data_IF_567484669965
#
_entry.id   IF_567484669965
#
_cell.length_a   1.000
_cell.length_b   1.000
_cell.length_c   1.000
_cell.angle_alpha   90.00
_cell.angle_beta   90.00
_cell.angle_gamma   90.00
#
_symmetry.space_group_name_H-M   'P 1'
#
loop_
_entity.id
_entity.type
_entity.pdbx_description
1 polymer ?
#
# COMPACT_ATOMS: atom_id res chain seq x y z
N UNK A 1 0.63 7.82 -18.69
CA UNK A 1 0.31 6.03 -18.88
C UNK A 1 -1.13 6.47 -19.83
N UNK A 2 -0.33 6.47 -20.84
CA UNK A 2 -1.70 5.95 -21.85
C UNK A 2 -2.37 5.01 -21.80
N UNK A 3 -1.90 3.47 -21.60
CA UNK A 3 -2.06 2.65 -21.94
C UNK A 3 -2.23 1.92 -23.17
N UNK A 4 -1.99 2.47 -23.85
CA UNK A 4 -2.09 2.24 -25.50
C UNK A 4 -0.73 1.34 -26.04
N UNK A 5 -1.22 0.03 -26.27
CA UNK A 5 -0.01 -1.20 -26.46
C UNK A 5 1.42 -0.63 -26.92
N UNK A 6 1.10 0.71 -28.15
CA UNK A 6 2.07 1.14 -28.80
C UNK A 6 3.02 2.15 -27.67
N UNK A 7 2.42 2.64 -26.91
CA UNK A 7 3.27 3.65 -25.52
C UNK A 7 3.64 2.29 -25.09
N UNK A 8 3.02 1.52 -24.57
CA UNK A 8 4.22 0.59 -23.42
C UNK A 8 5.39 -0.44 -24.28
N UNK A 9 4.96 -0.88 -25.67
CA UNK A 9 6.15 -1.05 -26.82
C UNK A 9 7.17 0.03 -26.92
N UNK A 10 6.99 1.29 -26.69
CA UNK A 10 7.75 2.31 -26.91
C UNK A 10 8.27 2.08 -25.77
N UNK A 11 8.43 1.90 -24.38
CA UNK A 11 8.84 2.11 -22.88
C UNK A 11 9.51 1.28 -22.95
N UNK A 12 9.23 0.00 -23.08
CA UNK A 12 9.92 -1.70 -22.74
C UNK A 12 11.39 -1.37 -24.09
N UNK A 13 10.92 -0.99 -25.10
CA UNK A 13 12.19 -1.07 -26.43
C UNK A 13 13.52 0.15 -25.84
N UNK A 14 13.15 1.31 -26.15
CA UNK A 14 14.58 2.15 -25.06
C UNK A 14 15.07 1.52 -23.68
N UNK A 15 14.08 1.24 -22.74
CA UNK A 15 14.84 0.71 -21.48
C UNK A 15 15.19 -0.71 -22.13
N UNK A 16 15.25 -1.60 -23.18
CA UNK A 16 15.74 -2.92 -23.17
C UNK A 16 17.08 -2.37 -24.04
N UNK A 17 17.14 -1.37 -25.07
CA UNK A 17 18.16 -1.07 -25.49
C UNK A 17 19.08 -0.58 -24.58
N UNK A 18 18.68 0.29 -23.51
CA UNK A 18 19.41 0.90 -22.02
C UNK A 18 20.47 -0.24 -21.51
N UNK A 19 19.70 -1.22 -21.43
CA UNK A 19 20.19 -2.46 -20.57
C UNK A 19 21.16 -2.80 -21.37
N UNK A 20 20.74 -3.22 -22.34
CA UNK A 20 22.15 -4.20 -23.57
C UNK A 20 23.11 -3.41 -23.35
N UNK A 21 22.89 -2.08 -24.18
CA UNK A 21 23.93 -1.19 -24.60
C UNK A 21 25.27 -0.90 -23.05
N UNK A 22 24.19 -0.80 -22.16
CA UNK A 22 25.31 -0.77 -20.58
C UNK A 22 25.90 -2.16 -19.88
N UNK A 23 24.73 -2.93 -20.03
CA UNK A 23 25.19 -4.33 -19.48
C UNK A 23 24.39 -3.74 -17.75
N UNK A 24 23.95 -2.68 -17.50
CA UNK A 24 23.03 -2.39 -16.33
C UNK A 24 21.54 -3.05 -16.01
N UNK A 25 21.40 -3.07 -14.92
CA UNK A 25 19.88 -3.24 -14.87
C UNK A 25 18.95 -2.25 -14.68
N UNK A 26 18.06 -2.29 -15.26
CA UNK A 26 16.57 -0.98 -15.50
C UNK A 26 15.39 -1.52 -14.63
N UNK A 27 15.21 -0.60 -13.66
CA UNK A 27 13.76 -0.67 -12.91
C UNK A 27 12.61 0.02 -13.47
N UNK A 28 11.38 -0.23 -13.10
CA UNK A 28 10.23 0.31 -13.31
C UNK A 28 8.95 0.29 -12.97
N UNK A 29 8.24 0.82 -12.51
CA UNK A 29 6.70 0.65 -11.39
C UNK A 29 6.36 0.02 -12.79
N UNK A 30 5.48 -1.12 -12.19
CA UNK A 30 4.15 -1.65 -12.98
C UNK A 30 2.76 -2.40 -11.66
N UNK A 31 2.15 -1.86 -12.29
CA UNK A 31 0.91 -2.06 -11.44
C UNK A 31 -0.41 -2.24 -12.35
N UNK A 32 -1.21 -2.70 -12.17
CA UNK A 32 -2.66 -3.03 -12.99
C UNK A 32 -3.48 -1.98 -12.61
N UNK A 33 -3.97 -1.23 -14.01
CA UNK A 33 -4.98 -0.12 -13.58
C UNK A 33 -6.27 -0.69 -14.14
N UNK A 34 -7.00 -0.22 -13.12
CA UNK A 34 -9.35 -0.75 -13.67
C UNK A 34 -8.76 0.31 -15.20
N UNK A 35 -8.44 0.91 -15.63
CA UNK A 35 -8.73 1.51 -17.28
C UNK A 35 -8.22 0.24 -18.06
N UNK A 36 -7.41 0.14 -17.53
CA UNK A 36 -6.55 -0.93 -18.86
C UNK A 36 -5.96 -2.47 -18.15
N UNK A 37 -6.75 -2.96 -17.37
CA UNK A 37 -6.55 -4.05 -17.03
C UNK A 37 -5.90 -5.20 -17.05
N UNK A 38 -5.61 -5.12 -18.41
CA UNK A 38 -4.63 -5.96 -18.73
C UNK A 38 -3.63 -5.63 -19.21
N UNK A 39 -2.90 -4.66 -19.52
CA UNK A 39 -1.71 -4.03 -19.68
C UNK A 39 -0.52 -4.62 -19.02
N UNK A 40 -0.88 -4.66 -17.99
CA UNK A 40 -0.01 -5.16 -16.95
C UNK A 40 0.81 -6.82 -17.85
N UNK A 41 0.08 -7.57 -18.34
CA UNK A 41 0.32 -8.51 -19.08
C UNK A 41 1.28 -8.66 -20.07
N UNK A 42 0.74 -7.63 -21.26
CA UNK A 42 1.74 -7.26 -22.34
C UNK A 42 3.15 -6.84 -22.03
N UNK A 43 3.13 -5.79 -20.74
CA UNK A 43 4.38 -5.55 -20.06
C UNK A 43 5.26 -7.12 -19.44
N UNK A 44 4.57 -7.89 -18.96
CA UNK A 44 5.25 -8.84 -18.45
C UNK A 44 5.97 -9.70 -19.68
N UNK A 45 4.99 -9.77 -21.03
CA UNK A 45 5.38 -10.68 -21.78
C UNK A 45 7.00 -9.91 -22.84
N UNK A 46 6.46 -8.67 -22.54
CA UNK A 46 7.88 -7.90 -23.31
C UNK A 46 8.78 -7.71 -22.94
N UNK A 47 8.72 -7.78 -21.21
CA UNK A 47 10.30 -8.12 -20.68
C UNK A 47 10.92 -9.22 -20.31
N UNK A 48 9.59 -10.13 -20.38
CA UNK A 48 10.50 -11.26 -20.61
C UNK A 48 11.34 -12.00 -22.34
N UNK A 49 10.59 -11.26 -23.05
CA UNK A 49 10.91 -11.24 -24.73
C UNK A 49 12.50 -10.65 -24.73
N UNK A 50 12.71 -9.39 -23.63
CA UNK A 50 13.81 -8.55 -24.07
C UNK A 50 15.03 -9.45 -22.88
N UNK A 51 14.30 -10.06 -21.92
CA UNK A 51 15.47 -11.11 -20.91
C UNK A 51 15.80 -12.37 -21.77
N UNK A 52 15.52 -13.16 -22.69
CA UNK A 52 16.06 -13.61 -23.58
C UNK A 52 17.20 -13.14 -24.45
N UNK A 53 17.07 -11.66 -24.93
CA UNK A 53 18.01 -10.92 -25.63
C UNK A 53 18.74 -10.82 -24.60
N UNK A 54 18.90 -10.87 -23.10
CA UNK A 54 20.14 -10.53 -22.72
C UNK A 54 20.25 -9.66 -21.70
N UNK A 55 18.78 -8.43 -21.96
CA UNK A 55 18.39 -7.20 -20.85
C UNK A 55 18.41 -7.54 -19.67
N UNK A 56 18.65 -6.70 -18.57
CA UNK A 56 18.42 -6.59 -17.48
C UNK A 56 17.25 -5.67 -16.86
N UNK A 57 15.74 -6.03 -17.08
CA UNK A 57 14.87 -5.22 -16.90
C UNK A 57 14.00 -5.99 -15.81
N UNK A 58 13.74 -5.06 -14.82
CA UNK A 58 12.80 -5.65 -13.46
C UNK A 58 11.69 -4.76 -13.69
N UNK A 59 10.33 -5.50 -13.27
CA UNK A 59 9.33 -4.52 -12.65
C UNK A 59 9.52 -4.45 -11.45
N UNK A 60 8.89 -3.27 -10.49
CA UNK A 60 8.35 -3.25 -9.16
C UNK A 60 7.45 -3.13 -9.02
N UNK A 61 6.84 -4.78 -8.28
CA UNK A 61 4.81 -4.48 -8.20
C UNK A 61 5.13 -4.52 -6.49
N UNK A 62 3.81 -4.10 -6.23
CA UNK A 62 3.21 -4.26 -4.52
C UNK A 62 2.59 -5.52 -4.28
N UNK A 63 3.44 -5.71 -3.01
CA UNK A 63 1.75 -7.43 -2.25
C UNK A 63 1.03 -6.77 -2.53
N UNK A 64 -0.34 -5.64 -2.54
CA UNK A 64 -1.36 -5.81 -2.12
C UNK A 64 -1.71 -4.04 -3.04
N UNK A 65 -2.95 -4.28 -3.22
CA UNK A 65 -3.51 -2.54 -3.76
C UNK A 65 -2.84 -1.71 -3.46
N UNK A 66 -2.56 -0.23 -3.68
CA UNK A 66 -2.41 0.69 -3.70
C UNK A 66 -3.50 2.12 -3.77
N UNK A 67 -3.79 2.16 -2.01
CA UNK A 67 -5.21 2.87 -1.94
C UNK A 67 -5.01 3.81 -1.25
N UNK A 68 -6.05 5.20 -1.59
CA UNK A 68 -6.05 5.88 -0.84
C UNK A 68 -7.24 6.18 0.50
N UNK A 69 -6.58 5.98 1.26
CA UNK A 69 -7.11 5.93 2.87
C UNK A 69 -8.39 7.13 2.61
N UNK A 70 -10.04 7.07 3.17
CA UNK A 70 -10.61 7.95 3.46
C UNK A 70 -11.06 7.26 5.03
N UNK A 71 -11.38 8.83 5.79
CA UNK A 71 -12.06 8.65 6.75
C UNK A 71 -12.15 10.19 7.49
N UNK A 72 -13.01 10.18 8.73
CA UNK A 72 -12.99 11.38 9.55
C UNK A 72 -11.58 12.07 10.03
N UNK A 73 -10.97 10.84 10.68
CA UNK A 73 -9.41 11.28 10.85
C UNK A 73 -8.55 12.21 9.88
N UNK A 74 -8.73 12.12 8.63
CA UNK A 74 -8.66 13.47 7.49
C UNK A 74 -9.23 13.94 6.49
N UNK A 75 -9.27 13.01 5.65
CA UNK A 75 -10.15 13.25 4.80
C UNK A 75 -11.34 12.57 4.12
N UNK A 76 -12.43 12.60 4.04
CA UNK A 76 -13.68 12.36 3.13
C UNK A 76 -13.73 12.27 1.63
N UNK A 77 -14.05 11.43 0.65
CA UNK A 77 -14.47 11.80 -0.47
C UNK A 77 -15.62 13.05 -1.01
N UNK A 78 -16.19 13.08 0.28
CA UNK A 78 -17.46 14.10 0.10
C UNK A 78 -17.08 15.55 0.35
N UNK A 79 -15.51 15.64 0.66
CA UNK A 79 -15.01 17.02 1.18
C UNK A 79 -15.00 18.14 0.15
N UNK A 80 -15.98 17.87 -1.03
CA UNK A 80 -16.09 19.03 -1.71
C UNK A 80 -17.76 19.84 -2.00
N UNK A 81 -18.47 19.19 -1.06
CA UNK A 81 -19.60 19.85 -0.15
C UNK A 81 -19.18 20.17 0.79
N UNK A 82 -20.10 21.75 1.41
CA UNK A 82 -19.44 22.93 1.93
C UNK A 82 -19.65 22.10 3.51
N UNK A 83 -20.52 21.48 3.95
CA UNK A 83 -20.40 21.03 5.32
C UNK A 83 -19.74 20.02 5.63
N UNK A 84 -19.16 18.84 4.88
CA UNK A 84 -18.30 18.04 4.94
C UNK A 84 -16.80 18.80 5.17
N UNK A 85 -16.34 20.04 4.79
CA UNK A 85 -15.18 20.52 4.37
C UNK A 85 -15.14 21.45 5.49
N UNK A 86 -16.31 21.81 6.14
CA UNK A 86 -16.24 22.94 7.50
C UNK A 86 -15.71 21.50 8.54
N UNK A 87 -15.92 20.53 8.29
CA UNK A 87 -15.36 19.64 9.49
C UNK A 87 -13.90 19.59 9.51
N UNK A 88 -13.16 19.47 8.85
CA UNK A 88 -12.05 19.42 8.31
C UNK A 88 -11.03 19.54 9.33
N UNK A 89 -11.03 21.08 10.01
CA UNK A 89 -10.49 21.49 11.33
C UNK A 89 -10.42 21.13 12.62
N UNK A 90 -11.42 20.45 12.55
CA UNK A 90 -12.18 19.70 13.75
C UNK A 90 -11.42 18.78 14.17
N UNK A 91 -11.27 18.57 15.69
CA UNK A 91 -10.86 17.25 16.24
C UNK A 91 -12.20 16.32 16.24
N UNK A 92 -11.48 14.74 16.41
CA UNK A 92 -11.93 13.32 15.74
C UNK A 92 -13.45 13.82 16.54
N UNK A 93 -13.23 14.02 18.09
CA UNK A 93 -14.08 14.25 19.21
C UNK A 93 -15.48 14.96 18.13
N UNK A 94 -14.83 16.61 17.96
CA UNK A 94 -15.62 17.10 17.50
C UNK A 94 -16.46 17.24 15.77
N UNK A 95 -15.89 16.23 15.50
CA UNK A 95 -16.56 15.67 13.86
C UNK A 95 -17.66 14.86 14.84
N UNK A 96 -17.50 13.98 15.52
CA UNK A 96 -18.08 13.25 16.09
C UNK A 96 -19.79 13.36 16.77
N UNK A 97 -19.21 14.33 17.28
CA UNK A 97 -20.71 15.36 17.92
C UNK A 97 -21.37 15.99 17.23
N UNK A 98 -20.45 16.74 16.00
CA UNK A 98 -21.73 17.00 14.93
C UNK A 98 -21.99 16.07 14.00
N UNK A 99 -21.70 14.89 13.62
CA UNK A 99 -21.99 13.66 13.23
C UNK A 99 -23.78 13.43 13.81
N UNK A 100 -23.47 13.28 15.00
CA UNK A 100 -24.60 12.87 15.83
C UNK A 100 -25.47 14.35 15.85
N UNK A 101 -25.46 15.16 15.26
CA UNK A 101 -26.48 16.50 15.70
C UNK A 101 -27.66 16.06 14.00
N UNK A 102 -28.61 15.70 14.24
CA UNK A 102 -29.94 15.30 13.29
C UNK A 102 -29.86 16.31 12.59
N UNK A 103 -29.98 17.53 12.69
CA UNK A 103 -30.12 18.82 11.60
C UNK A 103 -28.53 18.59 10.97
N UNK A 104 -27.21 18.86 11.23
CA UNK A 104 -26.08 18.69 10.58
C UNK A 104 -26.15 17.90 9.43
N UNK A 105 -25.93 16.64 10.40
CA UNK A 105 -26.03 15.16 9.40
C UNK A 105 -26.83 15.31 8.30
N UNK A 106 -28.28 15.53 8.25
CA UNK A 106 -29.39 15.78 7.44
C UNK A 106 -28.62 16.26 6.29
N UNK A 107 -27.85 17.79 7.03
CA UNK A 107 -27.63 18.70 5.27
C UNK A 107 -26.31 18.12 4.64
N UNK A 108 -25.52 17.45 5.60
CA UNK A 108 -23.99 16.58 4.83
C UNK A 108 -24.88 15.63 3.99
N UNK A 109 -25.97 14.85 4.25
CA UNK A 109 -26.50 14.00 3.37
C UNK A 109 -26.98 14.08 2.17
N UNK A 110 -27.95 15.25 2.21
CA UNK A 110 -28.08 16.42 1.04
C UNK A 110 -27.23 16.59 0.02
N UNK A 111 -25.92 17.46 0.42
CA UNK A 111 -25.10 18.10 -0.02
C UNK A 111 -24.60 16.60 -0.73
N UNK A 112 -24.25 15.76 0.18
CA UNK A 112 -23.33 14.27 -0.89
C UNK A 112 -24.45 13.76 -1.95
N UNK A 113 -25.41 14.00 -1.69
CA UNK A 113 -26.37 13.60 -2.76
C UNK A 113 -26.31 14.26 -3.84
N UNK A 114 -26.30 15.54 -3.44
CA UNK A 114 -26.99 16.48 -4.74
C UNK A 114 -25.50 17.26 -5.58
N UNK A 115 -24.28 16.47 -4.41
CA UNK A 115 -23.21 16.79 -5.73
C UNK A 115 -21.95 15.60 -4.82
N UNK A 116 -22.59 14.59 -5.85
CA UNK A 116 -21.89 13.09 -5.67
C UNK A 116 -20.33 12.92 -5.91
N UNK A 117 -19.35 12.39 -5.04
CA UNK A 117 -17.68 12.44 -5.48
C UNK A 117 -17.20 11.45 -7.17
N UNK A 118 -16.96 12.14 -8.15
CA UNK A 118 -16.53 10.97 -9.06
C UNK A 118 -15.76 9.48 -9.11
N UNK A 119 -16.12 9.22 -7.91
CA UNK A 119 -15.51 7.93 -7.94
C UNK A 119 -17.00 6.81 -7.18
N UNK A 120 -16.74 5.86 -7.78
CA UNK A 120 -17.75 4.66 -7.91
C UNK A 120 -17.48 4.11 -6.51
N UNK A 121 -18.45 4.31 -5.59
CA UNK A 121 -18.67 3.66 -4.51
C UNK A 121 -18.57 1.98 -3.95
N UNK A 122 -18.80 1.24 -4.80
CA UNK A 122 -18.61 -0.12 -4.98
C UNK A 122 -17.35 -0.11 -5.20
N UNK A 123 -16.22 0.47 -5.43
CA UNK A 123 -14.81 0.38 -5.32
C UNK A 123 -14.32 0.75 -4.23
N UNK A 124 -14.76 1.76 -2.91
CA UNK A 124 -14.39 2.04 -1.61
C UNK A 124 -15.03 1.28 -0.72
N UNK A 125 -14.06 -0.13 -0.15
CA UNK A 125 -13.95 -0.73 0.83
C UNK A 125 -13.90 -0.18 2.23
N UNK A 126 -14.63 -0.89 3.43
CA UNK A 126 -14.94 -0.50 4.94
C UNK A 126 -13.43 -1.34 5.10
N UNK A 127 -12.51 -1.05 5.61
CA UNK A 127 -11.69 -1.85 6.51
C UNK A 127 -12.06 -2.68 7.94
N UNK A 128 -11.39 -3.93 7.81
CA UNK A 128 -11.99 -4.56 8.85
C UNK A 128 -11.38 -3.80 10.64
N UNK A 129 -11.97 -3.78 11.59
CA UNK A 129 -11.55 -3.74 13.17
C UNK A 129 -10.38 -4.78 13.29
N UNK A 130 -9.45 -4.50 13.92
CA UNK A 130 -8.55 -5.74 14.48
C UNK A 130 -7.20 -5.73 12.98
N UNK A 131 -7.06 -6.59 12.99
CA UNK A 131 -6.10 -7.15 11.70
C UNK A 131 -6.52 -6.73 10.26
N UNK A 132 -6.19 -6.48 9.58
CA UNK A 132 -6.45 -5.10 8.25
C UNK A 132 -6.68 -6.67 7.53
N UNK A 133 -7.60 -6.42 6.38
CA UNK A 133 -7.30 -6.89 5.14
C UNK A 133 -7.56 -6.35 4.14
N UNK A 134 -6.91 -6.19 2.91
CA UNK A 134 -7.38 -5.62 1.89
C UNK A 134 -8.03 -6.21 0.06
N UNK A 135 -7.58 -7.73 0.90
CA UNK A 135 -8.24 -8.63 -0.11
C UNK A 135 -9.78 -8.60 -0.23
N UNK A 136 -10.56 -7.21 -0.34
CA UNK A 136 -11.81 -6.68 0.43
C UNK A 136 -12.55 -6.99 -1.08
N UNK A 137 -13.96 -7.74 -0.81
CA UNK A 137 -14.59 -8.31 -1.94
C UNK A 137 -15.94 -7.22 -1.97
N UNK A 138 -16.30 -6.94 -3.06
CA UNK A 138 -17.84 -6.34 -3.40
C UNK A 138 -18.96 -6.43 -2.04
N UNK A 139 -18.73 -7.15 -1.03
CA UNK A 139 -19.23 -7.49 0.03
C UNK A 139 -19.08 -6.53 1.05
N UNK A 140 -17.84 -6.03 0.68
CA UNK A 140 -17.35 -5.02 2.19
C UNK A 140 -16.96 -3.26 1.72
N UNK A 141 -18.07 -3.40 0.13
CA UNK A 141 -18.21 -1.82 -0.79
C UNK A 141 -18.84 -0.98 0.31
N UNK A 142 -18.43 0.51 0.12
CA UNK A 142 -19.54 1.26 0.93
C UNK A 142 -21.30 1.16 0.19
N UNK A 143 -21.05 1.04 -1.60
CA UNK A 143 -22.41 0.83 -2.13
C UNK A 143 -23.18 -0.49 -1.28
N UNK A 144 -22.79 -1.37 -0.94
CA UNK A 144 -23.23 -2.75 -0.46
C UNK A 144 -23.52 -2.44 0.92
N UNK A 145 -23.02 -1.78 1.11
CA UNK A 145 -23.31 -1.66 2.97
C UNK A 145 -24.35 -0.48 2.89
N UNK A 146 -24.31 0.71 2.04
CA UNK A 146 -25.49 1.53 2.01
C UNK A 146 -27.12 0.79 1.21
N UNK A 147 -26.75 -0.17 0.66
CA UNK A 147 -27.61 -1.03 -0.18
C UNK A 147 -28.49 -1.77 1.06
N UNK A 148 -27.67 -1.97 1.81
CA UNK A 148 -28.13 -3.29 3.18
C UNK A 148 -29.06 -2.30 4.16
N UNK A 149 -28.30 -1.06 4.22
CA UNK A 149 -29.22 -0.12 5.34
C UNK A 149 -30.20 0.30 4.39
N UNK A 150 -30.52 0.98 3.08
CA UNK A 150 -31.40 1.35 2.53
C UNK A 150 -31.19 2.84 2.51
N UNK A 151 -29.85 3.15 2.47
CA UNK A 151 -29.48 4.78 2.80
C UNK A 151 -29.12 5.00 1.55
N UNK A 152 -28.75 6.12 1.58
CA UNK A 152 -27.50 6.86 0.82
C UNK A 152 -26.35 6.41 0.82
N UNK A 153 -24.58 6.15 0.05
CA UNK A 153 -23.53 6.10 -0.04
C UNK A 153 -22.93 7.03 0.99
N UNK A 154 -23.36 8.73 1.49
CA UNK A 154 -22.72 9.25 1.94
C UNK A 154 -23.32 9.15 3.16
N UNK A 155 -24.89 8.84 3.18
CA UNK A 155 -25.40 8.75 5.07
C UNK A 155 -24.38 7.17 5.78
N UNK A 156 -24.59 6.12 4.61
CA UNK A 156 -23.90 4.75 5.00
C UNK A 156 -22.50 5.03 5.12
N UNK A 157 -21.51 5.87 4.83
CA UNK A 157 -20.21 6.88 5.19
C UNK A 157 -20.56 7.04 6.99
N UNK A 158 -21.32 7.73 6.99
CA UNK A 158 -21.76 8.27 7.85
C UNK A 158 -22.22 7.60 9.34
N UNK A 159 -22.81 6.57 9.28
CA UNK A 159 -23.43 5.18 9.82
C UNK A 159 -22.05 4.71 10.49
N UNK A 160 -21.46 4.26 9.77
CA UNK A 160 -20.18 3.18 9.77
C UNK A 160 -19.02 3.99 10.39
N UNK A 161 -18.95 5.53 10.02
CA UNK A 161 -17.83 6.05 11.13
C UNK A 161 -18.46 6.19 12.18
N UNK A 162 -19.68 6.44 13.04
CA UNK A 162 -20.27 6.57 14.00
C UNK A 162 -19.91 5.68 14.96
N UNK A 163 -20.26 4.14 14.03
CA UNK A 163 -20.08 2.87 15.02
C UNK A 163 -18.89 2.43 15.44
N UNK A 164 -17.75 3.78 14.88
CA UNK A 164 -16.50 3.78 15.82
C UNK A 164 -15.85 4.54 16.09
N UNK A 165 -16.69 5.44 16.65
CA UNK A 165 -16.19 6.62 16.86
C UNK A 165 -15.27 7.74 15.97
N UNK A 166 -15.71 7.53 14.65
CA UNK A 166 -14.85 8.06 13.74
C UNK A 166 -13.61 7.64 13.16
N UNK A 167 -13.21 6.62 13.67
CA UNK A 167 -12.09 5.93 13.36
C UNK A 167 -12.21 5.21 12.66
N UNK A 168 -13.67 4.47 12.05
CA UNK A 168 -13.79 4.01 10.47
C UNK A 168 -12.72 4.56 9.75
N UNK A 169 -12.19 3.59 8.77
CA UNK A 169 -11.38 3.66 7.74
C UNK A 169 -11.88 2.66 6.72
N UNK A 170 -11.75 3.95 5.23
CA UNK A 170 -12.07 3.21 3.54
C UNK A 170 -11.08 3.20 3.12
N UNK A 171 -11.12 1.96 2.33
CA UNK A 171 -9.68 1.90 1.58
C UNK A 171 -10.43 2.07 -0.63
N UNK A 172 -9.65 2.84 -1.03
CA UNK A 172 -9.81 2.89 -2.60
C UNK A 172 -8.56 2.15 -2.96
N UNK A 173 -8.63 1.43 -3.75
CA UNK A 173 -7.22 0.77 -4.32
C UNK A 173 -7.33 1.07 -5.79
N UNK A 174 -6.85 2.34 -6.14
CA UNK A 174 -6.54 2.74 -7.47
C UNK A 174 -5.72 2.44 -8.38
N UNK A 175 -4.55 1.31 -7.58
CA UNK A 175 -3.53 0.58 -8.68
C UNK A 175 -3.52 -1.04 -8.31
N UNK A 176 -3.56 -1.90 -8.61
CA UNK A 176 -3.45 -3.28 -8.27
C UNK A 176 -5.13 -3.38 -7.71
N UNK A 177 -5.93 -2.97 -8.04
CA UNK A 177 -7.32 -3.56 -7.06
C UNK A 177 -7.59 -4.64 -7.00
N UNK A 178 -7.12 -5.73 -7.91
CA UNK A 178 -7.59 -7.36 -8.25
C UNK A 178 -6.74 -7.99 -7.82
N UNK A 179 -6.44 -9.19 -6.87
CA UNK A 179 -5.85 -9.85 -6.21
C UNK A 179 -4.68 -10.70 -7.05
N UNK A 180 -5.73 -11.34 -7.96
CA UNK A 180 -4.70 -12.48 -8.81
C UNK A 180 -4.13 -11.59 -10.01
N UNK A 181 -4.45 -10.36 -10.12
CA UNK A 181 -3.15 -9.48 -10.93
C UNK A 181 -1.73 -9.28 -10.10
N UNK A 182 -2.36 -9.24 -8.89
CA UNK A 182 -0.55 -9.19 -7.58
C UNK A 182 -0.49 -10.19 -7.81
N UNK A 183 -0.74 -11.46 -7.67
CA UNK A 183 -0.51 -12.81 -7.60
C UNK A 183 0.28 -12.73 -8.89
N UNK A 184 -0.08 -13.10 -9.95
CA UNK A 184 0.34 -13.04 -11.45
C UNK A 184 2.03 -12.11 -11.71
N UNK A 185 1.38 -11.03 -11.33
CA UNK A 185 3.12 -10.27 -11.39
C UNK A 185 3.85 -10.91 -10.42
N UNK A 186 4.05 -10.87 -9.06
CA UNK A 186 4.61 -11.43 -8.00
C UNK A 186 5.26 -13.07 -8.50
N UNK A 187 4.33 -13.76 -9.29
CA UNK A 187 5.16 -15.18 -9.84
C UNK A 187 6.18 -14.70 -10.73
N UNK A 188 6.10 -13.69 -11.42
CA UNK A 188 6.76 -13.51 -12.41
C UNK A 188 8.52 -13.10 -12.27
N UNK A 189 9.64 -13.82 -13.01
CA UNK A 189 11.03 -13.50 -12.64
C UNK A 189 11.77 -12.40 -13.16
N UNK A 190 10.82 -11.64 -13.83
CA UNK A 190 11.13 -9.86 -14.08
C UNK A 190 10.84 -9.30 -12.84
N UNK A 191 9.91 -9.62 -11.88
CA UNK A 191 8.95 -8.67 -10.85
C UNK A 191 9.55 -9.15 -9.61
N UNK A 192 10.12 -7.78 -8.84
CA UNK A 192 10.60 -7.66 -7.74
C UNK A 192 9.82 -7.33 -6.42
N UNK A 193 9.53 -7.27 -5.80
CA UNK A 193 8.40 -6.14 -4.79
C UNK A 193 9.62 -5.37 -4.42
N UNK A 194 8.43 -4.15 -4.75
CA UNK A 194 8.92 -2.86 -4.18
C UNK A 194 8.19 -1.84 -4.35
N UNK A 195 8.32 -0.66 -4.39
CA UNK A 195 7.77 0.30 -4.41
C UNK A 195 6.45 0.57 -4.23
N UNK A 196 5.73 0.45 -2.91
CA UNK A 196 4.54 1.93 -2.55
C UNK A 196 4.50 3.00 -2.43
N UNK A 197 3.47 3.27 -2.56
CA UNK A 197 3.74 5.05 -2.54
C UNK A 197 3.26 5.78 -1.29
N UNK A 198 4.11 4.98 -0.09
CA UNK A 198 4.11 5.62 1.30
C UNK A 198 5.27 6.20 1.48
N UNK A 199 4.99 7.54 2.40
CA UNK A 199 5.54 9.24 2.08
C UNK A 199 5.23 9.88 0.58
N UNK A 200 4.60 9.33 -0.28
CA UNK A 200 3.92 10.69 -1.34
C UNK A 200 2.61 10.49 -0.50
N UNK A 201 1.84 11.68 -0.48
CA UNK A 201 0.45 11.91 0.03
C UNK A 201 0.45 10.96 1.51
N UNK A 202 1.29 11.09 2.73
CA UNK A 202 1.67 10.74 3.26
C UNK A 202 -0.02 10.89 4.75
N UNK A 203 -0.64 11.68 4.49
CA UNK A 203 -2.17 11.94 4.81
C UNK A 203 -3.35 11.09 4.23
N UNK A 204 -3.15 10.34 3.11
CA UNK A 204 -3.77 9.77 2.69
C UNK A 204 -3.38 8.18 2.07
N UNK A 205 -2.06 8.10 1.87
CA UNK A 205 -1.98 6.95 1.40
C UNK A 205 -1.35 6.00 2.19
N UNK A 206 -1.07 4.61 2.71
CA UNK A 206 0.02 3.96 3.81
C UNK A 206 0.04 2.64 3.23
N UNK A 207 1.70 2.12 2.31
CA UNK A 207 1.80 1.03 1.73
C UNK A 207 2.93 0.62 2.72
N UNK A 208 3.59 1.33 3.25
CA UNK A 208 4.42 0.99 4.18
C UNK A 208 4.66 -0.57 4.64
N UNK A 209 3.89 -1.01 4.75
CA UNK A 209 2.96 -2.37 5.54
C UNK A 209 3.66 -3.45 5.07
N UNK A 210 3.63 -3.55 3.12
CA UNK A 210 3.77 -4.14 2.21
C UNK A 210 4.31 -5.15 2.81
N UNK A 211 5.82 -5.45 3.36
CA UNK A 211 6.31 -6.56 3.85
C UNK A 211 5.80 -7.77 4.71
N UNK A 212 5.31 -7.04 5.70
CA UNK A 212 5.09 -7.36 6.66
C UNK A 212 3.33 -8.24 6.13
N UNK A 213 2.55 -7.32 5.22
CA UNK A 213 1.39 -7.98 4.58
C UNK A 213 1.89 -9.31 3.69
N UNK A 214 2.90 -9.32 3.07
CA UNK A 214 3.46 -9.86 2.59
C UNK A 214 3.88 -11.81 2.82
N UNK A 215 4.31 -11.48 4.43
CA UNK A 215 4.82 -12.61 4.87
C UNK A 215 3.15 -13.49 5.51
N UNK A 216 2.42 -12.05 5.98
CA UNK A 216 0.97 -12.35 6.67
C UNK A 216 0.18 -12.87 5.47
N UNK A 217 -0.28 -12.39 4.60
CA UNK A 217 -1.28 -12.39 3.18
C UNK A 217 -0.67 -13.63 2.64
N UNK A 218 0.58 -13.35 1.49
CA UNK A 218 0.79 -14.39 0.91
C UNK A 218 1.31 -15.70 1.12
N UNK A 219 2.12 -15.94 1.95
CA UNK A 219 3.13 -17.00 2.89
C UNK A 219 1.91 -17.58 3.83
N UNK A 220 1.66 -16.86 5.07
CA UNK A 220 0.83 -17.60 6.09
C UNK A 220 -0.70 -17.94 5.76
N UNK A 221 -1.48 -17.05 5.54
CA UNK A 221 -3.06 -17.20 4.74
C UNK A 221 -3.10 -17.76 3.62
N UNK A 222 -2.75 -17.39 2.23
CA UNK A 222 -2.44 -17.73 1.61
C UNK A 222 -2.01 -18.87 0.52
N UNK A 223 -0.91 -19.56 1.85
CA UNK A 223 0.13 -20.55 1.45
C UNK A 223 0.59 -20.29 -0.13
N UNK A 224 0.45 -19.25 -0.51
CA UNK A 224 0.96 -19.24 -2.23
C UNK A 224 2.17 -19.32 -2.43
N UNK A 225 3.57 -18.76 -1.38
CA UNK A 225 4.89 -18.82 -1.12
C UNK A 225 5.49 -19.23 -0.25
N UNK A 226 6.18 -20.47 -0.51
CA UNK A 226 7.04 -20.95 0.55
C UNK A 226 7.69 -19.82 1.97
N UNK A 227 8.10 -20.34 2.71
CA UNK A 227 8.64 -18.72 3.67
C UNK A 227 9.46 -18.32 3.33
N UNK A 228 10.86 -19.17 3.06
CA UNK A 228 11.95 -19.26 2.46
C UNK A 228 12.24 -18.68 1.20
N UNK A 229 11.19 -18.70 0.56
CA UNK A 229 10.73 -18.17 -1.48
C UNK A 229 10.70 -16.45 -0.91
N UNK A 230 9.73 -16.54 0.00
CA UNK A 230 9.34 -15.27 0.31
C UNK A 230 10.00 -14.22 1.21
N UNK A 231 11.02 -15.08 1.98
CA UNK A 231 12.01 -13.91 2.80
C UNK A 231 13.06 -13.77 1.75
N UNK A 232 13.64 -14.66 0.55
CA UNK A 232 14.64 -14.34 -0.34
C UNK A 232 13.79 -12.94 -1.28
N UNK A 233 12.71 -12.99 -1.89
CA UNK A 233 12.46 -11.81 -2.48
C UNK A 233 12.50 -10.61 -1.91
N UNK A 234 12.26 -10.63 -0.02
CA UNK A 234 12.17 -9.22 0.40
C UNK A 234 13.61 -8.77 0.61
N UNK A 235 14.92 -9.36 0.23
CA UNK A 235 16.17 -9.73 0.95
C UNK A 235 17.11 -9.86 -0.09
N UNK A 236 17.31 -11.04 -0.20
CA UNK A 236 18.76 -11.57 -1.12
C UNK A 236 18.33 -10.85 -2.60
N UNK A 237 17.23 -11.12 -3.49
CA UNK A 237 16.56 -10.39 -4.47
C UNK A 237 16.48 -8.80 -4.64
N UNK A 238 16.25 -8.13 -3.73
CA UNK A 238 16.70 -6.62 -3.93
C UNK A 238 17.79 -6.23 -3.90
N UNK A 239 18.60 -7.24 -3.36
CA UNK A 239 20.05 -6.86 -2.54
C UNK A 239 20.76 -6.87 -4.02
N UNK A 240 20.78 -8.58 -4.96
CA UNK A 240 21.36 -8.33 -6.43
C UNK A 240 21.01 -7.58 -7.17
N UNK A 241 19.79 -7.40 -7.18
CA UNK A 241 19.57 -6.40 -8.45
C UNK A 241 20.08 -5.16 -8.14
N UNK A 242 20.62 -4.52 -6.88
CA UNK A 242 21.06 -2.96 -7.09
C UNK A 242 22.66 -3.40 -6.50
N UNK A 243 23.52 -4.81 -6.64
CA UNK A 243 24.47 -5.53 -6.74
C UNK A 243 25.43 -5.11 -5.10
N UNK A 244 24.45 -5.14 -4.34
CA UNK A 244 24.54 -5.29 -2.59
C UNK A 244 24.99 -6.42 -2.00
N UNK A 245 26.56 -7.15 -2.50
CA UNK A 245 26.32 -8.62 -2.46
C UNK A 245 27.17 -9.02 -1.00
N UNK A 246 27.16 -7.71 -0.35
CA UNK A 246 27.08 -7.57 1.32
C UNK A 246 26.25 -7.38 2.29
N UNK A 247 25.48 -8.28 1.45
CA UNK A 247 23.94 -7.98 2.41
C UNK A 247 22.91 -8.64 2.20
N UNK A 248 21.46 -9.03 2.67
CA UNK A 248 20.47 -9.82 2.45
C UNK A 248 20.66 -11.60 2.30
N UNK A 249 21.47 -11.60 2.64
CA UNK A 249 21.87 -13.07 3.46
C UNK A 249 22.27 -12.96 4.51
N UNK A 250 22.36 -14.29 5.31
CA UNK A 250 23.28 -14.54 6.90
C UNK A 250 24.21 -15.42 6.27
N UNK A 251 25.59 -14.73 6.38
CA UNK A 251 26.79 -15.55 6.06
C UNK A 251 28.01 -15.02 6.68
N UNK A 252 29.29 -15.55 7.28
CA UNK A 252 30.19 -14.88 7.67
C UNK A 252 30.35 -13.43 6.81
N UNK A 253 31.32 -12.93 7.44
CA UNK A 253 31.32 -11.57 6.85
C UNK A 253 30.14 -10.29 6.26
N UNK A 254 29.07 -10.89 5.93
CA UNK A 254 28.42 -10.08 5.53
C UNK A 254 27.58 -9.02 6.96
N UNK A 255 27.54 -7.79 6.23
CA UNK A 255 26.40 -6.94 7.63
C UNK A 255 25.02 -7.55 7.97
N UNK A 256 25.46 -7.36 9.29
CA UNK A 256 24.34 -7.78 10.13
C UNK A 256 22.98 -7.20 9.97
N UNK A 257 22.36 -7.07 8.82
CA UNK A 257 21.19 -6.28 8.65
C UNK A 257 19.88 -7.30 8.78
N UNK A 258 19.42 -7.48 10.70
CA UNK A 258 18.40 -8.32 10.94
C UNK A 258 17.41 -8.03 11.34
N UNK A 259 16.02 -8.92 11.22
CA UNK A 259 14.80 -8.54 12.28
C UNK A 259 14.19 -10.28 12.74
N UNK A 260 14.41 -10.05 13.90
CA UNK A 260 13.95 -11.36 14.79
C UNK A 260 12.32 -11.07 14.54
N UNK A 261 11.71 -12.07 13.88
CA UNK A 261 10.24 -11.86 13.68
C UNK A 261 9.97 -12.95 14.48
N UNK A 262 9.23 -13.09 15.64
CA UNK A 262 7.74 -13.97 16.10
C UNK A 262 6.61 -13.97 14.94
N UNK A 263 7.26 -15.01 14.13
CA UNK A 263 5.90 -15.03 13.11
C UNK A 263 4.79 -15.31 13.03
N UNK A 264 4.52 -16.40 14.07
CA UNK A 264 3.46 -17.07 14.63
C UNK A 264 2.04 -16.08 15.26
N UNK A 265 2.69 -14.82 15.83
CA UNK A 265 2.44 -13.82 16.13
C UNK A 265 2.33 -12.28 15.43
N UNK A 266 2.65 -12.85 14.36
CA UNK A 266 2.99 -11.29 13.43
C UNK A 266 1.31 -11.09 12.98
N UNK A 267 1.22 -9.33 13.43
CA UNK A 267 -0.25 -9.19 13.34
C UNK A 267 -0.03 -7.80 12.76
N UNK A 268 -0.96 -7.07 11.57
CA UNK A 268 -0.87 -5.86 10.86
C UNK A 268 -2.32 -5.77 11.13
N UNK A 269 -2.44 -4.61 12.36
CA UNK A 269 -3.60 -3.59 13.04
C UNK A 269 -3.57 -2.53 11.48
N UNK A 270 -5.03 -1.77 11.66
CA UNK A 270 -5.29 -0.88 10.42
C UNK A 270 -4.41 0.47 10.80
N UNK A 271 -4.35 1.23 10.08
CA UNK A 271 -3.41 2.77 10.11
C UNK A 271 -4.31 3.52 10.76
N UNK A 272 -3.21 3.81 11.66
CA UNK A 272 -3.77 5.39 12.98
C UNK A 272 -3.62 6.47 12.13
N UNK A 273 -4.01 7.23 12.37
CA UNK A 273 -3.73 9.24 11.75
C UNK A 273 -3.39 9.89 12.98
N UNK A 274 -1.90 10.42 13.14
CA UNK A 274 -0.82 11.00 13.78
C UNK A 274 -0.47 12.76 13.82
N UNK A 275 -0.29 13.46 14.66
CA UNK A 275 -0.09 14.82 14.33
C UNK A 275 1.39 14.62 14.77
N UNK A 276 2.53 14.48 13.78
CA UNK A 276 3.63 14.16 14.03
C UNK A 276 4.54 15.03 13.32
N UNK A 277 4.20 15.43 12.55
CA UNK A 277 4.97 16.20 11.32
C UNK A 277 4.77 18.03 11.81
N UNK A 278 6.34 18.88 11.71
CA UNK A 278 5.93 20.41 11.74
C UNK A 278 4.74 20.76 11.30
N UNK A 279 4.53 22.02 12.71
CA UNK A 279 3.28 22.68 12.47
C UNK A 279 2.15 22.09 12.39
N UNK A 280 1.97 20.71 13.54
CA UNK A 280 0.82 19.62 13.36
C UNK A 280 0.23 18.97 12.44
N UNK A 281 0.75 18.74 11.45
CA UNK A 281 0.32 18.33 9.83
C UNK A 281 0.39 16.92 10.45
N UNK A 282 -0.90 16.01 9.64
CA UNK A 282 -0.80 14.80 10.25
C UNK A 282 -0.20 13.74 9.13
N UNK A 283 -0.22 12.36 9.34
CA UNK A 283 -0.46 11.46 8.56
C UNK A 283 -0.56 10.05 9.05
N UNK A 284 -0.97 9.41 8.19
CA UNK A 284 -1.25 7.74 8.28
C UNK A 284 0.25 7.12 8.46
N UNK A 285 0.49 6.25 10.30
CA UNK A 285 1.45 5.58 10.14
C UNK A 285 0.68 4.03 10.28
N UNK A 286 1.23 2.69 10.55
CA UNK A 286 0.59 1.84 10.11
C UNK A 286 2.06 0.88 11.49
N UNK A 287 1.50 0.29 12.66
CA UNK A 287 2.43 -0.08 12.90
C UNK A 287 2.34 -1.41 13.04
N UNK A 288 3.39 -2.79 12.89
CA UNK A 288 2.56 -4.31 12.74
C UNK A 288 3.64 -4.65 14.41
N UNK A 289 3.27 -5.44 14.77
CA UNK A 289 3.53 -6.48 15.76
C UNK A 289 3.87 -7.72 15.38
N UNK A 290 5.22 -8.19 16.18
CA UNK A 290 6.05 -9.68 15.94
C UNK A 290 7.25 -9.45 15.06
N UNK A 291 7.58 -7.79 15.22
CA UNK A 291 9.29 -8.07 15.49
C UNK A 291 9.86 -7.43 16.49
N UNK A 292 10.47 -8.59 17.10
CA UNK A 292 11.34 -8.34 18.29
C UNK A 292 12.13 -7.68 18.55
N UNK A 293 13.24 -7.82 16.83
CA UNK A 293 14.12 -6.69 16.86
C UNK A 293 14.64 -6.33 15.42
N UNK A 294 14.87 -4.99 15.35
CA UNK A 294 15.43 -5.23 13.57
C UNK A 294 16.99 -4.51 14.50
N UNK A 295 17.85 -5.24 13.67
CA UNK A 295 19.29 -4.93 13.73
C UNK A 295 19.64 -4.16 12.33
N UNK A 296 20.47 -3.16 12.11
CA UNK A 296 21.46 -2.40 11.17
C UNK A 296 22.78 -2.93 11.57
N UNK A 297 23.82 -2.69 10.85
CA UNK A 297 24.89 -2.90 10.75
C UNK A 297 25.61 -3.51 12.10
N UNK A 298 24.71 -4.51 12.48
CA UNK A 298 24.95 -5.65 13.88
C UNK A 298 24.27 -4.72 15.81
N UNK A 299 24.16 -3.64 14.81
CA UNK A 299 23.39 -2.59 16.42
C UNK A 299 21.77 -2.88 16.27
N UNK A 300 21.34 -3.19 17.45
CA UNK A 300 20.30 -3.04 17.74
C UNK A 300 19.30 -1.81 17.01
N UNK A 301 18.67 -1.84 16.33
CA UNK A 301 18.18 -0.26 15.87
C UNK A 301 16.38 0.01 16.51
N UNK A 302 15.66 -1.12 16.67
CA UNK A 302 14.55 -1.39 17.25
C UNK A 302 14.59 -2.36 18.06
N UNK A 303 13.97 -2.48 18.88
CA UNK A 303 12.96 -3.40 19.65
C UNK A 303 12.01 -3.03 20.37
N UNK A 304 11.11 -4.11 19.80
CA UNK A 304 9.50 -3.94 19.43
C UNK A 304 9.60 -2.84 18.64
N UNK A 305 8.37 -1.97 19.03
CA UNK A 305 7.89 -0.51 17.90
C UNK A 305 8.80 0.55 18.72
N UNK A 306 9.94 -0.03 19.54
CA UNK A 306 11.01 1.46 20.15
C UNK A 306 12.16 1.53 19.47
N UNK A 307 12.20 2.48 18.76
CA UNK A 307 13.98 2.75 18.68
C UNK A 307 14.68 2.93 19.53
N UNK A 308 15.85 2.58 19.45
CA UNK A 308 16.54 2.32 20.69
C UNK A 308 18.00 3.72 20.68
N UNK A 309 17.56 4.37 19.91
CA UNK A 309 18.71 5.78 19.55
C UNK A 309 19.72 5.25 18.60
N UNK A 310 20.30 4.03 18.27
CA UNK A 310 21.16 3.74 17.22
C UNK A 310 21.10 4.19 16.11
N UNK A 311 22.04 4.68 16.08
CA UNK A 311 22.29 5.49 14.37
C UNK A 311 23.39 4.50 13.76
N UNK A 312 22.86 3.36 13.17
CA UNK A 312 23.93 2.88 12.60
C UNK A 312 24.05 2.54 11.26
N UNK A 313 22.99 3.16 10.53
CA UNK A 313 23.18 3.29 9.02
C UNK A 313 24.86 4.52 8.50
N UNK A 314 24.53 3.78 7.11
CA UNK A 314 25.58 4.32 5.98
C UNK A 314 25.11 4.82 5.22
N UNK A 315 25.91 5.90 4.23
CA UNK A 315 25.52 6.17 3.01
C UNK A 315 26.36 5.21 2.53
N UNK A 316 25.55 4.11 1.77
CA UNK A 316 26.36 3.49 0.24
C UNK A 316 26.69 4.00 -0.75
N UNK A 317 27.71 4.04 -1.12
CA UNK A 317 28.11 4.49 -2.83
C UNK A 317 28.43 3.12 -3.60
N UNK A 318 27.77 3.77 -5.00
CA UNK A 318 28.50 2.62 -6.05
C UNK A 318 29.81 2.89 -6.09
N UNK A 319 30.81 1.89 -6.23
CA UNK A 319 32.13 1.93 -6.46
C UNK A 319 32.72 2.14 -7.88
#
# INVERSE_FOLDING_TARGET
DSGRAEDLQREVHWMTEASLATGRPVTFGLAQSRRHPTAYVSMLDQISESAKRGARIFAQSTTRGIGVLFGFANRTPFDRASSWRALRNLSLKEKVAKLRDSEYCARMVREAKDNPPPIDFSQIFVLPKGDVRYDLGIEDSLQTHADRLGVSPGEAFIHLALENEGETLFNYPFLNPQFDAVQHMLDHPQVVIGLGDSGAHCGQIMDSSLPTYFLKYWVKERQHFALEQAIYMLTSEPAQLFDMHDRGVLREGAYADLNVIDYDNLRLPPPTFVHDFPAGSGRYIQRSSGYDYTLVNGQVFMQGLDHTGAIAGRVLRSA
#
